data_IF_096550989242
#
_entry.id   IF_096550989242
#
_cell.length_a   1.000
_cell.length_b   1.000
_cell.length_c   1.000
_cell.angle_alpha   90.00
_cell.angle_beta   90.00
_cell.angle_gamma   90.00
#
_symmetry.space_group_name_H-M   'P 1'
#
loop_
_entity.id
_entity.type
_entity.pdbx_description
1 polymer ?
#
# COMPACT_ATOMS: atom_id res chain seq x y z
N UNK A 1 24.62 2.22 33.76
CA UNK A 1 25.99 2.16 33.42
C UNK A 1 26.12 1.64 31.79
N UNK A 2 26.14 2.91 31.11
CA UNK A 2 26.91 2.15 29.10
C UNK A 2 25.37 1.85 28.68
N UNK A 3 25.21 3.30 27.90
CA UNK A 3 24.78 3.15 26.76
C UNK A 3 25.30 3.07 25.35
N UNK A 4 25.16 1.96 24.85
CA UNK A 4 25.61 2.34 23.32
C UNK A 4 25.11 1.90 22.55
N UNK A 5 24.88 3.30 22.15
CA UNK A 5 23.82 3.59 20.32
C UNK A 5 25.39 3.07 19.25
N UNK A 6 24.94 2.10 18.44
CA UNK A 6 25.98 1.97 17.45
C UNK A 6 24.90 2.53 16.08
N UNK A 7 25.00 4.00 15.70
CA UNK A 7 24.30 4.66 14.38
C UNK A 7 25.15 4.34 13.18
N UNK A 8 24.75 3.15 12.27
CA UNK A 8 25.82 2.91 11.09
C UNK A 8 24.28 3.52 10.11
N UNK A 9 24.46 4.66 9.52
CA UNK A 9 24.20 5.50 8.31
C UNK A 9 25.03 4.14 7.01
N UNK A 10 24.12 4.08 6.24
CA UNK A 10 24.42 3.22 5.00
C UNK A 10 23.39 3.84 3.95
N UNK A 11 24.34 5.18 3.42
CA UNK A 11 23.48 5.76 2.35
C UNK A 11 24.58 5.16 1.60
N UNK A 12 23.83 4.40 0.16
CA UNK A 12 24.59 4.51 -0.77
C UNK A 12 23.69 5.04 -1.99
N UNK A 13 23.87 5.88 -2.47
CA UNK A 13 23.85 6.83 -3.27
C UNK A 13 24.08 6.28 -4.69
N UNK A 14 24.15 5.77 -5.58
CA UNK A 14 24.13 5.27 -7.07
C UNK A 14 23.62 6.58 -8.11
N UNK A 15 24.18 7.58 -8.04
CA UNK A 15 24.04 8.64 -8.86
C UNK A 15 24.34 8.22 -10.81
N UNK A 16 23.48 7.58 -11.99
CA UNK A 16 24.13 7.33 -12.72
C UNK A 16 23.65 8.21 -13.94
N UNK A 17 24.57 8.94 -14.59
CA UNK A 17 24.35 9.94 -14.89
C UNK A 17 24.30 9.44 -16.66
N UNK A 18 23.27 9.82 -16.72
CA UNK A 18 22.87 9.78 -18.74
C UNK A 18 23.17 10.84 -19.51
N UNK A 19 23.95 10.90 -20.68
CA UNK A 19 24.33 12.14 -21.28
C UNK A 19 23.66 12.63 -21.98
N UNK A 20 23.77 14.01 -21.81
CA UNK A 20 22.96 15.19 -22.24
C UNK A 20 23.00 15.17 -24.34
N UNK A 21 22.14 15.26 -25.06
CA UNK A 21 22.34 15.22 -26.10
C UNK A 21 21.02 16.64 -26.78
N UNK A 22 21.49 17.26 -27.10
CA UNK A 22 21.02 18.40 -27.61
C UNK A 22 21.85 19.47 -28.72
N UNK A 23 21.30 19.82 -29.95
CA UNK A 23 20.70 19.92 -30.69
C UNK A 23 20.52 19.40 -32.34
N UNK A 24 19.52 18.97 -32.93
CA UNK A 24 19.52 18.91 -34.32
C UNK A 24 18.49 20.50 -34.62
N UNK A 25 18.52 21.11 -35.29
CA UNK A 25 18.26 22.32 -35.87
C UNK A 25 17.79 21.46 -37.27
N UNK A 26 16.24 21.53 -37.39
CA UNK A 26 15.92 21.15 -38.76
C UNK A 26 14.69 22.35 -38.78
N UNK A 27 14.14 22.49 -40.06
CA UNK A 27 13.38 23.99 -40.37
C UNK A 27 12.17 23.52 -41.02
N UNK A 28 10.72 23.89 -41.18
CA UNK A 28 10.09 24.02 -42.05
C UNK A 28 9.47 22.67 -41.94
N UNK A 29 7.63 23.22 -42.58
CA UNK A 29 7.01 24.23 -42.19
C UNK A 29 5.53 23.73 -41.79
N UNK A 30 4.85 25.25 -41.23
CA UNK A 30 3.77 25.39 -40.81
C UNK A 30 2.01 24.63 -41.46
N UNK A 31 1.76 23.70 -41.07
CA UNK A 31 0.76 23.57 -41.23
C UNK A 31 -0.88 23.96 -40.09
N UNK A 32 -1.29 24.67 -40.71
CA UNK A 32 -2.66 25.28 -39.58
C UNK A 32 -3.16 24.34 -38.72
N UNK A 33 -3.33 25.36 -37.42
CA UNK A 33 -3.88 25.15 -36.72
C UNK A 33 -5.19 24.98 -36.95
N UNK A 34 -5.90 23.65 -36.44
CA UNK A 34 -7.47 23.65 -36.18
C UNK A 34 -7.35 23.43 -35.33
N UNK A 35 -8.48 24.53 -34.99
CA UNK A 35 -9.07 25.02 -33.49
C UNK A 35 -9.70 23.75 -33.21
N UNK A 36 -9.62 22.96 -32.35
CA UNK A 36 -10.26 21.37 -31.76
C UNK A 36 -11.11 22.19 -30.79
N UNK A 37 -12.36 22.50 -31.11
CA UNK A 37 -13.90 22.70 -30.55
C UNK A 37 -13.48 22.28 -28.86
N UNK A 38 -14.21 22.60 -27.59
CA UNK A 38 -13.87 22.29 -26.52
C UNK A 38 -15.22 21.16 -26.35
N UNK A 39 -14.22 19.95 -26.09
CA UNK A 39 -14.85 18.62 -26.14
C UNK A 39 -15.73 18.34 -24.94
N UNK A 40 -16.93 19.12 -25.49
CA UNK A 40 -18.69 19.06 -24.27
C UNK A 40 -17.87 17.62 -23.51
N UNK A 41 -18.01 18.07 -21.94
CA UNK A 41 -17.86 17.00 -20.73
C UNK A 41 -18.97 16.17 -20.70
N UNK A 42 -18.94 14.95 -20.97
CA UNK A 42 -19.13 13.67 -21.28
C UNK A 42 -19.27 13.49 -19.95
N UNK A 43 -20.88 13.38 -18.87
CA UNK A 43 -21.20 12.77 -18.07
C UNK A 43 -20.87 11.55 -18.01
N UNK A 44 -19.63 10.94 -18.48
CA UNK A 44 -19.68 9.79 -18.29
C UNK A 44 -19.39 9.10 -17.26
N UNK A 45 -20.33 8.64 -17.19
CA UNK A 45 -20.96 7.55 -16.32
C UNK A 45 -19.98 6.06 -15.62
N UNK A 46 -19.35 6.36 -14.35
CA UNK A 46 -17.99 5.48 -14.07
C UNK A 46 -18.26 4.23 -14.48
N UNK A 47 -17.18 3.71 -15.41
CA UNK A 47 -17.07 2.11 -15.95
C UNK A 47 -17.41 1.06 -14.88
N UNK A 48 -18.04 -0.07 -15.07
CA UNK A 48 -18.22 -0.58 -14.57
C UNK A 48 -16.72 -1.61 -13.17
N UNK A 49 -15.59 -1.57 -14.52
CA UNK A 49 -14.23 -1.48 -14.02
C UNK A 49 -14.08 -0.67 -12.82
N UNK A 50 -14.00 0.64 -12.58
CA UNK A 50 -14.09 1.51 -12.09
C UNK A 50 -14.82 1.58 -10.47
N UNK A 51 -16.03 1.35 -10.97
CA UNK A 51 -16.47 1.20 -9.75
C UNK A 51 -16.70 -0.36 -8.85
N UNK A 52 -15.99 -1.09 -9.48
CA UNK A 52 -15.81 -2.42 -8.86
C UNK A 52 -14.45 -2.38 -8.19
N UNK A 53 -13.39 -1.79 -8.77
CA UNK A 53 -12.11 -1.31 -8.11
C UNK A 53 -12.39 -0.72 -7.17
N UNK A 54 -13.08 0.72 -6.71
CA UNK A 54 -13.24 1.75 -6.15
C UNK A 54 -13.70 1.09 -4.54
N UNK A 55 -15.02 -0.41 -5.34
CA UNK A 55 -15.58 -1.31 -4.00
C UNK A 55 -14.47 -1.88 -3.42
N UNK A 56 -13.69 -2.61 -4.56
CA UNK A 56 -12.72 -3.75 -3.64
C UNK A 56 -11.62 -2.83 -2.72
N UNK A 57 -10.86 -1.47 -3.14
CA UNK A 57 -10.00 -0.77 -2.60
C UNK A 57 -11.15 -0.46 -1.10
N UNK A 58 -12.16 -0.21 -0.79
CA UNK A 58 -13.33 0.04 0.32
C UNK A 58 -13.10 -1.40 1.08
N UNK A 59 -13.28 -2.10 0.19
CA UNK A 59 -13.46 -3.53 1.08
C UNK A 59 -11.49 -3.98 1.80
N UNK A 60 -10.62 -3.71 0.55
CA UNK A 60 -9.38 -3.57 1.56
C UNK A 60 -9.06 -2.64 2.54
N UNK A 61 -9.93 -2.26 2.54
CA UNK A 61 -9.33 -0.81 4.08
C UNK A 61 -10.27 -1.23 5.16
N UNK A 62 -11.29 -2.02 4.79
CA UNK A 62 -12.05 -2.51 6.21
C UNK A 62 -11.61 -3.63 6.34
N UNK A 63 -10.75 -4.42 5.42
CA UNK A 63 -9.63 -5.28 6.08
C UNK A 63 -8.54 -4.65 6.72
N UNK A 64 -8.14 -4.11 6.27
CA UNK A 64 -6.82 -3.18 7.13
C UNK A 64 -7.29 -2.77 8.53
N UNK A 65 -8.84 -2.09 8.94
CA UNK A 65 -9.25 -1.68 10.31
C UNK A 65 -9.28 -2.90 10.88
N UNK A 66 -9.51 -4.75 10.88
CA UNK A 66 -9.56 -5.29 11.07
C UNK A 66 -8.03 -5.84 11.61
N UNK A 67 -7.00 -5.55 10.70
CA UNK A 67 -5.61 -5.92 11.03
C UNK A 67 -5.37 -4.98 11.87
N UNK A 68 -5.42 -3.47 11.68
CA UNK A 68 -4.96 -2.91 13.14
C UNK A 68 -5.89 -2.89 14.37
N UNK A 69 -7.24 -3.20 14.02
CA UNK A 69 -7.98 -4.05 15.41
C UNK A 69 -7.38 -4.61 15.94
N UNK A 70 -6.48 -5.98 14.92
CA UNK A 70 -6.19 -7.36 15.73
C UNK A 70 -5.11 -7.03 16.92
N UNK A 71 -4.29 -6.29 15.97
CA UNK A 71 -2.52 -5.78 16.38
C UNK A 71 -2.78 -5.47 17.65
N UNK A 72 -3.78 -4.11 17.84
CA UNK A 72 -3.87 -3.40 18.76
C UNK A 72 -4.15 -4.07 20.34
N UNK A 73 -5.22 -5.08 19.79
CA UNK A 73 -5.49 -6.05 20.86
C UNK A 73 -4.78 -7.22 21.21
N UNK A 74 -4.04 -7.53 20.50
CA UNK A 74 -2.16 -7.97 21.02
C UNK A 74 -1.57 -8.07 21.14
N UNK A 75 -1.02 -6.06 21.43
CA UNK A 75 -0.37 -5.44 21.63
C UNK A 75 -0.97 -5.30 23.26
N UNK A 76 -2.49 -4.90 23.31
CA UNK A 76 -2.71 -5.15 24.47
C UNK A 76 -2.83 -6.44 25.45
N UNK A 77 -3.00 -7.59 25.02
CA UNK A 77 -2.57 -8.66 25.33
C UNK A 77 -1.14 -9.32 26.09
N UNK A 78 -0.75 -8.98 24.77
CA UNK A 78 1.01 -8.70 25.52
C UNK A 78 1.82 -8.02 26.56
N UNK A 79 1.27 -6.46 26.86
CA UNK A 79 1.07 -5.72 27.81
C UNK A 79 0.56 -6.13 29.57
N UNK A 80 -0.73 -7.22 29.40
CA UNK A 80 -0.83 -7.11 30.75
C UNK A 80 -0.25 -9.29 30.42
N UNK A 81 0.90 -9.47 29.78
CA UNK A 81 1.19 -10.97 29.77
C UNK A 81 0.36 -12.36 29.69
N UNK A 82 -0.63 -11.65 28.86
CA UNK A 82 -1.98 -12.47 28.48
C UNK A 82 -1.53 -13.35 27.41
N UNK A 83 -0.26 -14.26 27.46
CA UNK A 83 -0.07 -15.47 25.97
C UNK A 83 -1.18 -15.73 25.31
N UNK A 84 -2.48 -16.56 26.31
CA UNK A 84 -3.68 -17.02 25.59
C UNK A 84 -4.37 -16.15 24.76
N UNK A 85 -4.70 -14.78 24.98
CA UNK A 85 -5.43 -13.26 24.49
C UNK A 85 -4.41 -13.42 23.13
N UNK A 86 -3.26 -13.19 23.14
CA UNK A 86 -2.25 -12.74 22.40
C UNK A 86 -2.35 -14.00 21.11
N UNK A 87 -2.37 -15.13 21.79
CA UNK A 87 -2.48 -16.37 20.37
C UNK A 87 -3.68 -16.21 19.45
N UNK A 88 -4.89 -15.98 20.47
CA UNK A 88 -6.07 -16.01 19.95
C UNK A 88 -6.39 -14.59 18.92
N UNK A 89 -5.56 -13.32 19.13
CA UNK A 89 -6.00 -12.06 18.17
C UNK A 89 -4.56 -12.35 17.24
N UNK A 90 -3.41 -12.82 17.41
CA UNK A 90 -2.64 -13.16 16.33
C UNK A 90 -3.13 -13.89 15.26
N UNK A 91 -4.01 -14.83 15.35
CA UNK A 91 -4.67 -15.85 14.13
C UNK A 91 -5.79 -15.18 13.88
N UNK A 92 -6.58 -13.65 14.57
CA UNK A 92 -6.89 -12.65 13.74
C UNK A 92 -6.64 -11.57 12.97
N UNK A 93 -5.25 -11.04 13.24
CA UNK A 93 -4.32 -10.46 12.16
C UNK A 93 -4.43 -11.69 11.05
N UNK A 94 -3.92 -12.73 11.32
CA UNK A 94 -3.26 -13.36 10.07
C UNK A 94 -4.81 -13.54 9.35
N UNK A 95 -5.92 -13.93 9.82
CA UNK A 95 -7.14 -13.68 8.88
C UNK A 95 -7.38 -12.41 8.21
N UNK A 96 -7.38 -11.60 9.08
CA UNK A 96 -7.54 -10.21 8.56
C UNK A 96 -6.54 -10.21 7.05
N UNK A 97 -5.18 -10.52 7.20
CA UNK A 97 -4.65 -10.09 6.22
C UNK A 97 -4.44 -11.37 5.32
N UNK A 98 -5.10 -12.22 4.90
CA UNK A 98 -5.42 -12.87 4.28
C UNK A 98 -6.37 -12.22 3.19
N UNK A 99 -7.49 -11.67 4.07
CA UNK A 99 -9.05 -11.10 3.71
C UNK A 99 -8.28 -9.80 2.83
N UNK A 100 -6.72 -9.00 3.63
CA UNK A 100 -6.85 -7.78 2.92
C UNK A 100 -6.01 -8.37 1.32
N UNK A 101 -4.57 -9.49 1.87
CA UNK A 101 -3.99 -9.73 0.42
C UNK A 101 -5.32 -10.16 -0.80
N UNK A 102 -6.32 -10.94 -0.28
CA UNK A 102 -7.28 -11.15 -1.61
C UNK A 102 -7.97 -10.15 -1.90
N UNK A 103 -8.19 -8.96 -1.21
CA UNK A 103 -9.07 -7.83 -1.86
C UNK A 103 -7.67 -7.10 -2.83
N UNK A 104 -6.80 -7.25 -2.57
CA UNK A 104 -6.23 -5.99 -2.41
C UNK A 104 -5.59 -7.15 -3.84
N UNK A 105 -5.07 -8.19 -4.36
CA UNK A 105 -4.89 -9.27 -5.47
C UNK A 105 -6.29 -9.03 -6.62
N UNK A 106 -7.78 -8.69 -6.49
CA UNK A 106 -8.54 -8.39 -6.81
C UNK A 106 -8.49 -7.23 -7.74
N UNK A 107 -8.00 -6.10 -7.20
CA UNK A 107 -7.78 -4.99 -7.17
C UNK A 107 -6.75 -4.97 -8.23
N UNK A 108 -5.71 -5.30 -8.31
CA UNK A 108 -4.09 -5.30 -9.15
C UNK A 108 -5.24 -6.23 -10.18
N UNK A 109 -5.65 -7.39 -10.52
CA UNK A 109 -6.20 -7.60 -11.61
C UNK A 109 -7.25 -6.71 -12.18
N UNK A 110 -7.92 -6.09 -11.46
CA UNK A 110 -8.98 -4.89 -12.48
C UNK A 110 -8.28 -3.64 -13.05
N UNK A 111 -7.12 -3.21 -12.00
CA UNK A 111 -6.29 -2.45 -11.96
C UNK A 111 -5.39 -2.52 -13.11
N UNK A 112 -5.06 -3.47 -13.51
CA UNK A 112 -3.97 -4.56 -14.62
C UNK A 112 -2.91 -3.09 -14.57
N UNK A 113 -2.69 -2.82 -15.81
CA UNK A 113 -1.35 -1.63 -16.05
C UNK A 113 -2.58 -0.29 -16.71
N UNK A 114 -3.80 -0.27 -16.31
CA UNK A 114 -4.20 0.98 -17.04
C UNK A 114 -4.29 2.14 -16.43
N UNK A 115 -3.67 1.98 -15.27
CA UNK A 115 -3.08 2.87 -14.18
C UNK A 115 -2.03 3.15 -13.46
N UNK A 116 -1.00 3.64 -14.09
CA UNK A 116 0.68 3.45 -13.70
C UNK A 116 0.67 3.23 -11.64
N UNK A 117 0.19 4.99 -11.95
CA UNK A 117 0.29 5.18 -10.33
C UNK A 117 -0.89 4.13 -8.94
N UNK A 118 -1.98 4.42 -9.61
CA UNK A 118 -2.65 2.69 -8.88
C UNK A 118 -2.00 1.77 -8.75
N UNK A 119 -0.82 1.33 -10.00
CA UNK A 119 -0.47 0.00 -9.91
C UNK A 119 0.63 -0.30 -8.75
N UNK A 120 1.22 1.60 -9.29
CA UNK A 120 2.35 1.07 -8.09
C UNK A 120 1.94 1.22 -6.30
N UNK A 121 1.09 2.10 -6.34
CA UNK A 121 0.37 1.89 -4.83
C UNK A 121 -0.37 0.71 -4.37
N UNK A 122 -1.07 0.12 -5.27
CA UNK A 122 -1.15 -1.74 -5.11
C UNK A 122 -0.06 -2.07 -4.62
N UNK A 123 1.07 -2.03 -5.77
CA UNK A 123 2.11 -2.85 -4.89
C UNK A 123 3.12 -2.79 -3.80
N UNK A 124 3.14 -1.27 -3.49
CA UNK A 124 3.41 -0.40 -1.90
C UNK A 124 2.73 -1.54 -1.20
N UNK A 125 0.99 -1.52 -1.19
CA UNK A 125 0.41 -2.32 -0.57
C UNK A 125 0.95 -3.81 -0.30
N UNK A 126 0.94 -4.44 -1.15
CA UNK A 126 1.38 -5.98 -1.61
C UNK A 126 2.59 -5.63 -0.89
N UNK A 127 3.80 -5.39 -0.85
CA UNK A 127 4.93 -5.85 0.16
C UNK A 127 5.06 -5.09 0.60
N UNK A 128 3.72 -4.68 1.29
CA UNK A 128 3.68 -4.03 3.40
C UNK A 128 3.17 -5.63 3.70
N UNK A 129 1.96 -5.82 2.79
CA UNK A 129 1.40 -6.86 3.52
C UNK A 129 2.49 -8.52 3.81
N UNK A 130 3.29 -8.34 2.55
CA UNK A 130 4.42 -9.88 2.50
C UNK A 130 5.44 -9.42 3.32
N UNK A 131 5.60 -8.00 3.93
CA UNK A 131 6.75 -7.74 5.09
C UNK A 131 5.56 -8.53 5.95
N UNK A 132 4.34 -7.48 6.55
CA UNK A 132 3.50 -8.27 7.84
C UNK A 132 3.25 -9.62 7.91
N UNK A 133 2.86 -10.62 6.77
CA UNK A 133 3.11 -11.99 6.71
C UNK A 133 4.17 -12.46 7.52
N UNK A 134 5.32 -11.81 7.36
CA UNK A 134 6.89 -12.89 7.56
C UNK A 134 6.45 -12.34 9.16
N UNK A 135 6.29 -11.28 9.55
CA UNK A 135 6.33 -10.50 10.97
C UNK A 135 5.50 -11.79 11.78
N UNK A 136 3.95 -11.79 11.52
CA UNK A 136 2.98 -12.71 11.34
C UNK A 136 3.44 -14.07 11.95
N UNK A 137 4.08 -14.51 10.77
CA UNK A 137 4.98 -16.06 10.90
C UNK A 137 5.85 -16.10 11.61
N UNK A 138 6.73 -14.81 12.52
CA UNK A 138 7.52 -14.95 13.25
C UNK A 138 6.91 -14.50 14.45
N UNK A 139 6.02 -14.41 15.24
CA UNK A 139 5.46 -14.34 16.28
C UNK A 139 5.82 -16.02 17.28
N UNK A 140 5.71 -15.44 18.49
CA UNK A 140 6.24 -16.96 19.53
C UNK A 140 5.01 -17.16 20.13
N UNK A 141 3.88 -15.92 20.41
CA UNK A 141 2.85 -16.10 21.54
C UNK A 141 3.25 -15.77 22.65
N UNK A 142 4.67 -15.18 22.97
CA UNK A 142 4.98 -14.86 24.52
C UNK A 142 5.34 -13.09 24.30
N UNK A 143 4.51 -13.04 25.58
CA UNK A 143 4.12 -11.63 25.45
C UNK A 143 5.71 -10.34 25.65
N UNK A 144 6.51 -10.89 25.96
CA UNK A 144 7.50 -9.89 25.94
C UNK A 144 8.65 -10.38 25.04
N UNK A 145 8.84 -11.62 24.21
CA UNK A 145 9.32 -11.47 22.66
C UNK A 145 8.84 -10.81 21.36
N UNK A 146 7.77 -10.85 21.67
CA UNK A 146 6.69 -10.33 20.50
C UNK A 146 6.56 -8.97 20.42
N UNK A 147 6.66 -8.15 21.45
CA UNK A 147 6.33 -6.85 21.47
C UNK A 147 6.32 -5.62 20.27
N UNK A 148 8.00 -5.78 20.27
CA UNK A 148 8.38 -5.04 19.20
C UNK A 148 8.50 -5.82 18.02
N UNK A 149 7.24 -6.87 17.79
CA UNK A 149 6.90 -7.53 16.41
C UNK A 149 5.89 -6.35 16.27
N UNK A 150 4.96 -6.66 17.32
CA UNK A 150 3.53 -6.51 17.23
C UNK A 150 3.66 -5.25 17.34
N UNK A 151 4.42 -3.65 18.23
CA UNK A 151 4.69 -2.43 17.21
C UNK A 151 5.20 -1.88 15.81
N UNK A 152 5.68 -3.11 15.00
CA UNK A 152 5.78 -3.07 14.07
C UNK A 152 5.01 -3.40 12.73
N UNK A 153 4.37 -4.25 13.54
CA UNK A 153 2.99 -4.68 12.69
C UNK A 153 1.90 -3.36 12.76
N UNK A 154 1.76 -2.77 14.36
CA UNK A 154 0.83 -1.90 13.96
C UNK A 154 1.08 -0.65 12.97
N UNK A 155 2.24 -0.33 13.24
CA UNK A 155 2.65 0.53 12.07
C UNK A 155 2.86 0.42 10.48
N UNK A 156 2.95 -0.57 10.06
CA UNK A 156 2.78 -1.19 8.90
C UNK A 156 1.54 -1.36 8.57
N UNK A 157 0.66 -2.10 9.04
CA UNK A 157 -1.04 -1.81 8.81
C UNK A 157 -1.32 -0.31 8.70
N UNK A 158 -1.34 0.66 9.93
CA UNK A 158 -1.66 1.82 9.25
C UNK A 158 -0.83 2.56 8.51
N UNK A 159 0.36 2.28 7.97
CA UNK A 159 0.64 2.33 6.65
C UNK A 159 -0.33 2.07 5.55
N UNK A 160 -0.47 0.88 5.44
CA UNK A 160 -0.31 0.24 4.53
C UNK A 160 -2.11 0.77 4.22
N UNK A 161 -2.40 0.89 5.08
CA UNK A 161 -4.26 1.73 5.13
C UNK A 161 -4.29 3.08 4.39
N UNK A 162 -3.43 3.90 5.23
CA UNK A 162 -3.14 4.84 4.09
C UNK A 162 -3.26 5.24 2.49
N UNK A 163 -1.99 4.17 2.50
CA UNK A 163 -1.77 3.78 1.26
C UNK A 163 -2.63 3.68 0.10
N UNK A 164 -3.70 3.15 1.06
CA UNK A 164 -4.82 2.00 0.04
C UNK A 164 -5.74 3.47 0.65
N UNK A 165 -5.84 4.53 1.09
CA UNK A 165 -6.98 5.64 1.21
C UNK A 165 -6.10 6.64 -0.31
N UNK A 166 -4.90 6.58 -0.07
CA UNK A 166 -4.37 7.52 -1.71
C UNK A 166 -4.96 6.31 -2.81
N UNK A 167 -4.67 4.96 -2.82
CA UNK A 167 -5.17 4.68 -4.03
C UNK A 167 -6.63 4.41 -4.07
N UNK A 168 -7.34 4.54 -3.28
CA UNK A 168 -9.07 4.77 -3.48
C UNK A 168 -9.22 6.25 -4.32
N UNK A 169 -8.32 7.30 -3.63
CA UNK A 169 -8.57 8.85 -4.56
C UNK A 169 -7.91 8.59 -5.70
N UNK A 170 -7.27 7.87 -6.05
CA UNK A 170 -6.34 7.90 -7.68
C UNK A 170 -7.29 7.05 -7.92
N UNK A 171 -7.99 5.65 -7.80
CA UNK A 171 -9.26 5.29 -8.86
C UNK A 171 -10.44 5.82 -8.82
N UNK A 172 -10.61 6.73 -8.19
CA UNK A 172 -11.95 7.98 -8.20
C UNK A 172 -11.55 8.91 -9.20
N UNK A 173 -10.54 9.39 -9.11
CA UNK A 173 -10.11 10.40 -9.87
C UNK A 173 -9.65 10.35 -11.25
N UNK A 174 -8.49 9.21 -11.73
CA UNK A 174 -7.88 8.89 -13.00
C UNK A 174 -8.19 7.55 -13.34
N UNK A 175 -8.92 6.82 -13.06
CA UNK A 175 -8.83 5.63 -13.32
C UNK A 175 -10.03 5.38 -14.09
N UNK A 176 -10.10 5.22 -15.43
CA UNK A 176 -11.90 4.88 -16.21
C UNK A 176 -11.93 3.62 -17.16
#
# INVERSE_FOLDING_TARGET
MRLTLALLLFLVALTVALPVANPANNKSPATKATTKAPAKATNNKPSADKKKLEKGIKDNLKAGDKEISATEKAQNAAKKNDAKGLKKDEKKINSALDEATKDRQKNQKIAGNKDPALTKGLGKVENAQKGAKKTVNGLTGDPKKDKGSLDKLDATFKKGKKTNEENLKEAKKNFN
#
